data_IF_950587575234
#
_entry.id   IF_950587575234
#
_cell.length_a   1.000
_cell.length_b   1.000
_cell.length_c   1.000
_cell.angle_alpha   90.00
_cell.angle_beta   90.00
_cell.angle_gamma   90.00
#
_symmetry.space_group_name_H-M   'P 1'
#
loop_
_entity.id
_entity.type
_entity.pdbx_description
1 polymer ?
#
# COMPACT_ATOMS: atom_id res chain seq x y z
N UNK A 1 -6.42 -2.55 -37.43
CA UNK A 1 -5.60 -1.94 -36.43
C UNK A 1 -4.38 -3.15 -36.25
N UNK A 2 -3.21 -2.90 -36.00
CA UNK A 2 -2.35 -3.99 -35.27
C UNK A 2 -2.88 -4.47 -33.97
N UNK A 3 -2.84 -5.31 -33.35
CA UNK A 3 -2.94 -5.47 -31.82
C UNK A 3 -1.52 -5.39 -31.44
N UNK A 4 -0.71 -4.85 -31.56
CA UNK A 4 0.40 -4.50 -30.88
C UNK A 4 0.24 -2.99 -30.19
N UNK A 5 -0.35 -2.21 -30.91
CA UNK A 5 -0.80 -0.65 -30.78
C UNK A 5 -1.45 -0.10 -29.77
N UNK A 6 -1.81 -1.00 -29.22
CA UNK A 6 -2.68 -1.24 -27.79
C UNK A 6 -1.84 0.03 -26.72
N UNK A 7 -1.93 0.85 -26.22
CA UNK A 7 -1.11 1.27 -24.76
C UNK A 7 -1.19 0.49 -24.38
N UNK A 8 -0.20 0.36 -23.24
CA UNK A 8 0.03 -0.81 -22.14
C UNK A 8 -1.12 -0.03 -21.25
N UNK A 9 -1.07 0.89 -21.08
CA UNK A 9 -2.07 1.46 -19.69
C UNK A 9 -3.49 0.30 -20.38
N UNK A 10 -4.10 0.49 -21.57
CA UNK A 10 -5.27 -0.23 -21.93
C UNK A 10 -5.36 -1.48 -22.04
N UNK A 11 -4.08 -1.91 -22.38
CA UNK A 11 -3.86 -3.68 -21.90
C UNK A 11 -3.89 -3.79 -20.28
N UNK A 12 -3.60 -3.57 -19.68
CA UNK A 12 -3.12 -3.47 -18.11
C UNK A 12 -4.94 -3.17 -17.48
N UNK A 13 -5.81 -1.91 -18.20
CA UNK A 13 -6.97 -2.33 -17.95
C UNK A 13 -7.84 -3.37 -18.33
N UNK A 14 -8.02 -3.50 -19.40
CA UNK A 14 -8.59 -4.71 -19.85
C UNK A 14 -7.97 -6.01 -18.98
N UNK A 15 -7.08 -5.99 -19.21
CA UNK A 15 -6.57 -7.91 -18.27
C UNK A 15 -7.28 -7.13 -16.45
N UNK A 16 -7.32 -6.11 -16.54
CA UNK A 16 -7.62 -6.12 -14.78
C UNK A 16 -8.94 -6.74 -15.13
N UNK A 17 -10.30 -5.84 -16.10
CA UNK A 17 -11.38 -6.27 -15.96
C UNK A 17 -11.83 -7.30 -16.08
N UNK A 18 -10.97 -8.08 -16.95
CA UNK A 18 -11.11 -9.69 -17.57
C UNK A 18 -10.89 -10.49 -16.33
N UNK A 19 -10.15 -10.07 -15.12
CA UNK A 19 -9.55 -10.99 -14.14
C UNK A 19 -10.64 -10.80 -13.07
N UNK A 20 -11.80 -9.35 -12.90
CA UNK A 20 -12.69 -9.54 -11.88
C UNK A 20 -13.77 -10.30 -12.79
N UNK A 21 -13.89 -10.02 -14.11
CA UNK A 21 -15.49 -11.20 -14.88
C UNK A 21 -15.41 -12.18 -13.96
N UNK A 22 -13.72 -12.86 -14.48
CA UNK A 22 -13.54 -14.39 -14.02
C UNK A 22 -13.11 -14.78 -12.67
N UNK A 23 -12.76 -13.89 -12.25
CA UNK A 23 -12.93 -14.03 -10.57
C UNK A 23 -13.41 -13.31 -9.83
N UNK A 24 -14.95 -12.90 -9.67
CA UNK A 24 -15.77 -11.74 -8.94
C UNK A 24 -15.14 -12.01 -7.41
N UNK A 25 -15.05 -13.50 -6.99
CA UNK A 25 -15.41 -13.42 -5.56
C UNK A 25 -13.60 -13.36 -4.98
N UNK A 26 -12.99 -12.79 -5.88
CA UNK A 26 -11.14 -12.15 -5.39
C UNK A 26 -11.69 -10.81 -5.17
N UNK A 27 -12.66 -10.04 -5.84
CA UNK A 27 -12.63 -8.72 -5.53
C UNK A 27 -13.75 -8.69 -4.69
N UNK A 28 -13.11 -8.22 -3.19
CA UNK A 28 -14.03 -7.90 -2.21
C UNK A 28 -14.23 -6.09 -1.73
N UNK A 29 -15.18 -5.67 -1.86
CA UNK A 29 -15.05 -4.49 -1.60
C UNK A 29 -15.16 -3.87 0.00
N UNK A 30 -14.82 -3.36 0.74
CA UNK A 30 -14.16 -2.89 1.95
C UNK A 30 -13.72 -1.29 2.04
N UNK A 31 -13.44 -1.32 3.65
CA UNK A 31 -12.99 0.19 4.11
C UNK A 31 -11.30 -0.09 4.36
N UNK A 32 -10.54 1.19 4.26
CA UNK A 32 -9.08 0.49 4.46
C UNK A 32 -8.58 0.72 5.93
N UNK A 33 -9.88 1.08 6.69
CA UNK A 33 -9.89 1.39 8.37
C UNK A 33 -10.71 -0.53 8.45
N UNK A 34 -11.61 -0.96 8.04
CA UNK A 34 -12.32 -1.88 8.09
C UNK A 34 -12.55 -3.15 7.27
N UNK A 35 -11.22 -3.81 7.08
CA UNK A 35 -10.78 -4.87 5.91
C UNK A 35 -11.77 -5.65 6.33
N UNK A 36 -12.74 -6.75 5.52
CA UNK A 36 -13.70 -7.41 5.24
C UNK A 36 -12.86 -8.65 5.58
N UNK A 37 -11.95 -9.00 6.37
CA UNK A 37 -10.92 -10.15 6.22
C UNK A 37 -11.19 -10.68 8.15
N UNK A 38 -10.84 -11.69 8.60
CA UNK A 38 -10.51 -12.10 9.92
C UNK A 38 -9.29 -12.11 10.16
N UNK A 39 -9.20 -11.70 11.40
CA UNK A 39 -7.56 -11.63 12.15
C UNK A 39 -6.56 -13.14 11.71
N UNK A 40 -5.47 -12.46 11.23
CA UNK A 40 -4.07 -12.91 10.68
C UNK A 40 -4.94 -13.85 9.21
N UNK A 41 -4.96 -13.14 8.46
CA UNK A 41 -6.00 -14.22 7.67
C UNK A 41 -4.72 -13.98 6.31
N UNK A 42 -4.17 -12.71 6.04
CA UNK A 42 -3.06 -12.69 4.58
C UNK A 42 -1.70 -13.08 5.61
N UNK A 43 -0.73 -13.79 4.71
CA UNK A 43 0.83 -13.65 4.34
C UNK A 43 1.24 -12.52 4.01
N UNK A 44 0.64 -11.65 3.22
CA UNK A 44 1.09 -10.36 2.29
C UNK A 44 -0.13 -9.62 2.36
N UNK A 45 -0.52 -8.09 3.16
CA UNK A 45 -1.18 -6.98 2.97
C UNK A 45 0.16 -6.33 2.33
N UNK A 46 -0.82 -5.60 0.73
CA UNK A 46 0.25 -4.15 0.35
C UNK A 46 -0.51 -3.51 -0.26
N UNK A 47 -0.24 -2.08 -0.40
CA UNK A 47 -0.97 -0.89 -1.36
C UNK A 47 -0.11 -1.05 -2.92
N UNK A 48 -1.21 -0.99 -3.76
CA UNK A 48 -0.82 0.02 -4.54
C UNK A 48 -0.56 0.98 -4.53
N UNK A 49 -0.12 1.63 -5.42
CA UNK A 49 0.29 3.61 -5.31
C UNK A 49 -0.68 4.39 -5.33
N UNK A 50 -2.21 3.98 -5.13
CA UNK A 50 -3.56 4.65 -5.75
C UNK A 50 -4.01 5.71 -4.51
N UNK A 51 -4.18 5.01 -3.19
CA UNK A 51 -4.71 5.14 -2.35
C UNK A 51 -4.27 5.97 -1.16
N UNK A 52 -3.07 5.57 -1.07
CA UNK A 52 -2.28 6.38 -0.04
C UNK A 52 -1.66 7.43 0.35
N UNK A 53 -1.69 8.55 -0.83
CA UNK A 53 -1.34 9.66 -0.92
C UNK A 53 -2.40 10.62 -0.06
N UNK A 54 -3.61 10.63 -0.07
CA UNK A 54 -5.15 10.91 0.75
C UNK A 54 -4.90 10.34 1.82
N UNK A 55 -4.41 9.12 2.14
CA UNK A 55 -4.19 8.61 3.43
C UNK A 55 -3.36 9.03 4.30
N UNK A 56 -2.02 9.53 3.96
CA UNK A 56 -0.79 9.76 4.06
C UNK A 56 -0.96 11.59 4.65
N UNK A 57 -1.98 12.64 4.38
CA UNK A 57 -2.25 13.80 4.75
C UNK A 57 -2.56 13.95 6.68
N UNK A 58 -3.57 12.08 6.39
CA UNK A 58 -4.04 12.87 8.06
C UNK A 58 -3.16 11.17 8.72
N UNK A 59 -2.36 11.45 10.09
CA UNK A 59 -1.66 10.49 10.20
C UNK A 59 -2.15 9.70 11.63
N UNK A 60 -3.62 10.31 11.92
CA UNK A 60 -4.73 9.15 12.69
C UNK A 60 -4.77 8.17 11.31
N UNK A 61 -5.72 8.76 10.91
CA UNK A 61 -6.28 7.82 9.44
C UNK A 61 -5.49 6.86 8.89
N UNK A 62 -3.76 7.15 8.36
CA UNK A 62 -2.83 6.67 7.94
C UNK A 62 -2.50 5.55 9.05
N UNK A 63 -2.84 5.53 10.16
CA UNK A 63 -2.31 4.61 11.38
C UNK A 63 -3.28 3.17 11.78
N UNK A 64 -4.47 4.62 12.05
CA UNK A 64 -5.59 3.39 11.73
C UNK A 64 -5.80 2.28 10.27
N UNK A 65 -5.61 2.81 9.44
CA UNK A 65 -5.05 1.98 8.39
C UNK A 65 -3.55 0.74 8.33
N UNK A 66 -2.98 1.25 9.13
CA UNK A 66 -2.02 0.45 9.18
C UNK A 66 -2.41 -0.66 10.48
N UNK A 67 -2.47 -0.17 11.59
CA UNK A 67 -3.11 -1.10 12.64
C UNK A 67 -3.86 -2.33 11.67
N UNK A 68 -5.21 -1.95 10.98
CA UNK A 68 -6.11 -2.77 10.68
C UNK A 68 -5.11 -3.87 9.76
N UNK A 69 -4.40 -3.19 8.24
CA UNK A 69 -3.47 -3.96 8.21
C UNK A 69 -2.43 -4.96 8.77
N UNK A 70 -2.28 -4.61 9.93
CA UNK A 70 -1.64 -5.80 10.96
C UNK A 70 -2.40 -6.64 11.56
N UNK A 71 -3.67 -6.16 11.80
CA UNK A 71 -4.80 -7.23 12.23
C UNK A 71 -4.63 -8.55 11.37
N UNK A 72 -5.13 -8.01 10.08
CA UNK A 72 -5.52 -9.15 9.19
C UNK A 72 -3.96 -10.05 8.36
N UNK A 73 -3.15 -9.50 8.85
CA UNK A 73 -1.68 -10.12 8.42
C UNK A 73 -1.66 -11.10 9.45
N UNK A 74 -1.20 -12.47 9.11
CA UNK A 74 -0.49 -13.41 9.88
C UNK A 74 0.47 -13.44 10.54
N UNK A 75 0.91 -14.16 12.16
CA UNK A 75 1.67 -13.59 13.07
C UNK A 75 2.69 -14.61 12.47
N UNK A 76 3.86 -14.35 13.18
CA UNK A 76 5.30 -15.40 12.97
C UNK A 76 5.57 -15.10 10.69
N UNK A 77 5.09 -14.06 10.32
CA UNK A 77 6.49 -14.06 9.18
C UNK A 77 5.69 -13.35 8.12
N UNK A 78 4.44 -12.84 8.77
CA UNK A 78 3.59 -12.13 7.60
C UNK A 78 3.95 -10.65 7.15
N UNK A 79 3.82 -10.11 6.44
CA UNK A 79 4.34 -8.80 5.77
C UNK A 79 2.87 -7.45 5.09
N UNK A 80 3.67 -6.17 6.10
CA UNK A 80 2.22 -5.79 5.23
C UNK A 80 3.48 -4.77 4.68
N UNK A 81 3.08 -4.01 3.31
CA UNK A 81 3.99 -3.05 2.60
C UNK A 81 3.46 -1.62 2.18
N UNK A 82 3.29 -1.11 2.47
CA UNK A 82 3.33 0.22 1.84
C UNK A 82 4.39 1.27 0.77
N UNK A 83 3.71 0.99 -0.58
CA UNK A 83 4.39 1.55 -1.34
C UNK A 83 4.18 3.01 -1.08
N UNK A 84 5.47 3.97 -1.98
CA UNK A 84 5.58 5.07 -1.42
C UNK A 84 4.10 5.85 -2.56
N UNK A 85 3.63 6.78 -2.57
CA UNK A 85 3.23 7.34 -3.80
C UNK A 85 4.18 7.78 -4.48
N UNK A 86 4.40 7.20 -5.81
CA UNK A 86 4.63 8.09 -6.37
C UNK A 86 3.57 9.07 -7.44
N UNK A 87 3.83 10.01 -6.93
CA UNK A 87 2.86 11.24 -7.38
C UNK A 87 2.50 10.90 -8.95
N UNK A 88 1.70 11.57 -9.63
CA UNK A 88 1.70 12.18 -10.86
C UNK A 88 3.27 12.75 -11.14
N UNK A 89 3.54 13.41 -10.50
CA UNK A 89 5.14 13.99 -10.42
C UNK A 89 6.40 13.74 -9.92
N UNK A 90 5.98 12.49 -9.66
CA UNK A 90 7.71 11.80 -9.12
C UNK A 90 7.84 11.02 -10.77
N UNK A 91 7.55 11.15 -12.21
CA UNK A 91 8.00 10.91 -13.03
C UNK A 91 8.33 12.56 -13.62
N UNK A 92 7.40 13.36 -13.28
CA UNK A 92 7.77 15.05 -13.93
C UNK A 92 8.59 15.72 -12.81
N UNK A 93 9.13 15.47 -11.91
CA UNK A 93 10.09 16.31 -10.91
C UNK A 93 9.27 17.13 -9.60
N UNK A 94 7.81 16.87 -9.78
CA UNK A 94 7.38 17.56 -8.72
C UNK A 94 7.80 17.16 -6.96
N UNK A 95 7.71 18.21 -6.54
CA UNK A 95 7.82 17.93 -5.26
C UNK A 95 7.30 16.99 -4.00
N UNK A 96 7.86 16.09 -3.36
CA UNK A 96 7.15 15.22 -2.71
C UNK A 96 6.53 15.93 -1.39
N UNK A 97 5.01 15.58 -0.89
CA UNK A 97 4.51 16.40 0.06
C UNK A 97 5.18 16.33 0.92
N UNK A 98 6.03 17.01 1.77
CA UNK A 98 6.52 17.34 3.05
C UNK A 98 5.56 16.30 4.67
N UNK A 99 4.36 16.82 4.19
CA UNK A 99 3.04 16.50 5.33
C UNK A 99 3.31 14.92 5.07
N UNK A 100 2.84 14.35 4.00
CA UNK A 100 2.82 12.52 3.60
C UNK A 100 4.45 12.26 4.32
N UNK A 101 5.97 12.56 3.85
CA UNK A 101 7.08 12.55 3.94
C UNK A 101 7.40 12.45 6.42
N UNK A 102 6.69 13.40 6.51
CA UNK A 102 6.01 13.10 8.15
C UNK A 102 6.02 12.13 8.64
N UNK A 103 4.59 12.22 7.86
CA UNK A 103 3.58 11.30 8.80
C UNK A 103 3.82 9.34 8.19
N UNK A 104 4.51 9.36 7.17
CA UNK A 104 4.93 8.03 7.31
C UNK A 104 6.55 7.62 8.21
N UNK A 105 7.14 8.52 8.37
CA UNK A 105 8.05 9.09 9.16
C UNK A 105 8.08 8.36 10.56
N UNK A 106 6.53 9.10 11.24
CA UNK A 106 6.37 8.98 12.20
C UNK A 106 5.08 7.36 12.40
N UNK A 107 4.90 7.32 11.63
CA UNK A 107 4.44 5.87 11.70
C UNK A 107 5.47 4.61 11.42
N UNK A 108 6.51 4.77 10.93
CA UNK A 108 7.79 3.86 11.20
C UNK A 108 8.00 4.35 12.54
N UNK A 109 7.92 5.25 13.36
CA UNK A 109 8.39 5.00 14.95
C UNK A 109 7.52 4.74 15.55
N UNK A 110 6.43 5.28 15.33
CA UNK A 110 5.22 4.20 15.98
C UNK A 110 4.94 2.59 16.26
N UNK A 111 5.57 2.45 15.40
CA UNK A 111 5.60 0.68 15.08
C UNK A 111 6.60 0.31 15.42
N UNK A 112 8.06 0.87 15.04
CA UNK A 112 9.47 0.35 15.73
C UNK A 112 9.84 1.12 17.22
N UNK A 113 9.43 1.37 17.27
CA UNK A 113 9.71 1.96 19.41
C UNK A 113 8.44 1.85 19.92
N UNK A 114 7.23 2.11 19.26
CA UNK A 114 6.46 1.59 20.69
C UNK A 114 5.66 0.24 20.59
N UNK A 115 5.83 -0.47 19.60
CA UNK A 115 4.83 -1.90 19.50
C UNK A 115 6.28 -2.65 19.44
N UNK A 116 7.43 -2.28 18.83
CA UNK A 116 8.68 -3.36 19.24
C UNK A 116 8.34 -4.46 17.78
N UNK A 117 7.64 -3.43 16.90
CA UNK A 117 7.73 -4.60 15.74
C UNK A 117 8.65 -3.94 14.67
N UNK A 118 9.01 -5.12 14.15
CA UNK A 118 10.20 -5.25 13.24
C UNK A 118 9.61 -4.40 11.64
N UNK A 119 10.08 -2.91 11.72
CA UNK A 119 10.07 -2.19 10.19
C UNK A 119 11.21 -1.74 9.73
N UNK A 120 11.35 -1.98 8.18
CA UNK A 120 12.07 -1.59 7.03
C UNK A 120 11.73 -0.40 6.18
N UNK A 121 12.34 0.60 6.30
CA UNK A 121 12.10 1.78 5.45
C UNK A 121 13.39 0.89 4.53
N UNK A 122 12.65 1.04 2.67
CA UNK A 122 13.94 0.57 1.91
C UNK A 122 13.48 2.06 0.97
N UNK A 123 14.58 1.90 -0.21
CA UNK A 123 14.33 2.60 -1.29
C UNK A 123 14.02 2.35 -2.58
N UNK A 124 12.70 3.05 -2.80
CA UNK A 124 12.55 2.06 -4.27
C UNK A 124 13.12 2.44 -5.32
N UNK A 125 12.81 1.87 -6.41
CA UNK A 125 13.27 2.33 -8.00
C UNK A 125 13.69 4.00 -8.24
N UNK A 126 12.40 4.29 -7.59
CA UNK A 126 12.19 6.41 -7.61
C UNK A 126 13.06 6.80 -6.67
N UNK A 127 14.09 6.04 -5.72
CA UNK A 127 14.04 6.75 -4.44
C UNK A 127 13.18 7.07 -3.58
N UNK A 128 12.25 6.67 -3.44
CA UNK A 128 10.73 6.84 -2.53
C UNK A 128 11.50 5.63 -1.83
N UNK A 129 11.12 6.18 -0.25
CA UNK A 129 11.31 5.18 0.96
C UNK A 129 9.88 4.47 0.97
N UNK A 130 9.91 3.02 0.84
CA UNK A 130 8.24 2.21 1.44
C UNK A 130 8.66 1.63 2.81
N UNK A 131 7.88 1.23 3.04
CA UNK A 131 7.46 1.01 4.58
C UNK A 131 7.34 -0.41 4.50
N UNK A 132 8.23 -1.40 5.02
CA UNK A 132 7.94 -2.86 5.22
C UNK A 132 7.18 -2.64 6.63
N UNK A 133 6.18 -3.72 6.81
CA UNK A 133 6.31 -3.99 8.25
C UNK A 133 6.17 -5.38 8.86
N UNK A 134 6.97 -6.07 9.81
CA UNK A 134 6.85 -7.46 9.42
C UNK A 134 6.07 -7.56 10.96
N UNK A 135 5.05 -8.58 11.22
CA UNK A 135 4.56 -9.36 12.13
C UNK A 135 5.25 -10.10 12.69
N UNK A 136 5.84 -10.19 13.91
CA UNK A 136 6.16 -11.19 14.73
C UNK A 136 5.35 -12.17 15.22
#
# INVERSE_FOLDING_TARGET
>A
MNPDNIPLKQKCLESFLNSIQQNPTRYIAGYATEIPFDINYFDLVFSTSSVFPYLCEDFELLKAVAEECLRVTKRGGGNVQFFPYDGDGAADGEPINPVVVANQRHLFEYFSRRRGITCQIRKGANKLPHLLIRKS
#
